data_IF_524579239630
#
_entry.id   IF_524579239630
#
_cell.length_a   1.000
_cell.length_b   1.000
_cell.length_c   1.000
_cell.angle_alpha   90.00
_cell.angle_beta   90.00
_cell.angle_gamma   90.00
#
_symmetry.space_group_name_H-M   'P 1'
#
loop_
_entity.id
_entity.type
_entity.pdbx_description
1 polymer ?
#
# COMPACT_ATOMS: atom_id res chain seq x y z
N UNK A 1 9.15 1.27 17.47
CA UNK A 1 8.86 2.36 16.34
C UNK A 1 7.88 1.14 15.23
N UNK A 2 6.73 1.85 15.32
CA UNK A 2 5.55 0.81 14.68
C UNK A 2 5.73 1.15 13.31
N UNK A 3 5.62 0.15 12.04
CA UNK A 3 5.64 0.32 10.98
C UNK A 3 4.66 -0.43 10.10
N UNK A 4 3.80 -0.62 10.93
CA UNK A 4 2.45 -1.46 10.43
C UNK A 4 1.34 -0.82 10.78
N UNK A 5 0.19 -1.27 9.68
CA UNK A 5 -1.20 -0.01 9.51
C UNK A 5 -1.97 -1.41 9.01
N UNK A 6 -3.60 -0.88 9.61
CA UNK A 6 -4.21 -1.65 8.94
C UNK A 6 -4.79 -1.25 7.69
N UNK A 7 -5.26 -1.83 6.47
CA UNK A 7 -5.42 -1.39 5.28
C UNK A 7 -7.04 -0.92 5.30
N UNK A 8 -7.85 0.46 5.17
CA UNK A 8 -9.17 0.34 5.08
C UNK A 8 -9.57 1.07 4.19
N UNK A 9 -8.97 1.35 3.37
CA UNK A 9 -9.19 1.58 1.37
C UNK A 9 -7.99 0.81 0.43
N UNK A 10 -9.11 -0.02 -0.54
CA UNK A 10 -8.54 -0.67 -1.49
C UNK A 10 -8.64 -0.72 -2.84
N UNK A 11 -8.56 -0.04 -4.13
CA UNK A 11 -8.62 -0.19 -4.90
C UNK A 11 -8.14 -0.53 -6.35
N UNK A 12 -8.38 -0.77 -7.59
CA UNK A 12 -7.64 -1.06 -8.50
C UNK A 12 -7.97 0.14 -9.43
N UNK A 13 -6.79 1.07 -10.31
CA UNK A 13 -6.98 1.80 -11.16
C UNK A 13 -7.72 1.52 -12.21
N UNK A 14 -9.16 1.57 -12.53
CA UNK A 14 -8.69 1.20 -14.16
C UNK A 14 -8.55 1.13 -15.23
N UNK A 15 -8.33 -0.28 -15.68
CA UNK A 15 -7.66 0.01 -17.28
C UNK A 15 -5.96 -0.22 -17.01
N UNK A 16 -5.61 0.00 -15.74
CA UNK A 16 -4.07 -0.95 -15.15
C UNK A 16 -4.17 -1.42 -13.99
N UNK A 17 -2.57 -1.86 -13.54
CA UNK A 17 -1.85 -2.90 -12.65
C UNK A 17 -2.01 -1.85 -11.93
N UNK A 18 -2.70 -0.98 -11.37
CA UNK A 18 -1.55 -0.28 -10.55
C UNK A 18 -3.43 -0.83 -9.45
N UNK A 19 -2.14 -0.54 -8.37
CA UNK A 19 -3.42 -0.86 -6.63
C UNK A 19 -3.02 0.13 -5.60
N UNK A 20 -4.10 0.67 -5.53
CA UNK A 20 -4.07 1.58 -4.36
C UNK A 20 -4.41 1.35 -3.51
N UNK A 21 -4.35 1.49 -2.07
CA UNK A 21 -4.15 1.05 -0.69
C UNK A 21 -4.20 2.37 0.07
N UNK A 22 -4.98 2.21 0.88
CA UNK A 22 -5.35 3.68 2.12
C UNK A 22 -5.14 3.11 2.99
N UNK A 23 -4.49 3.86 4.24
CA UNK A 23 -4.72 3.59 5.66
C UNK A 23 -4.62 4.84 6.38
N UNK A 24 -4.53 4.75 7.52
CA UNK A 24 -5.06 6.15 8.27
C UNK A 24 -4.09 7.07 8.53
N UNK A 25 -3.26 6.79 8.64
CA UNK A 25 -1.49 7.36 8.95
C UNK A 25 -0.63 6.81 8.01
N UNK A 26 0.30 6.78 7.23
CA UNK A 26 1.58 7.00 6.50
C UNK A 26 2.47 6.65 7.87
N UNK A 27 3.31 5.76 8.51
CA UNK A 27 4.77 6.54 9.30
C UNK A 27 5.30 7.20 8.98
N UNK A 28 5.78 8.00 9.86
CA UNK A 28 7.18 9.31 10.06
C UNK A 28 8.45 8.72 8.77
N UNK A 29 8.45 7.72 8.13
CA UNK A 29 9.46 7.22 7.90
C UNK A 29 9.80 7.21 6.01
N UNK A 30 11.01 7.01 5.36
CA UNK A 30 11.15 6.70 4.24
C UNK A 30 10.89 5.33 3.91
N UNK A 31 10.10 4.95 3.17
CA UNK A 31 10.10 3.90 2.48
C UNK A 31 10.09 3.62 1.18
N UNK A 32 10.26 2.44 0.40
CA UNK A 32 10.44 2.13 -0.57
C UNK A 32 9.68 0.78 -1.19
N UNK A 33 9.08 0.41 -0.08
CA UNK A 33 8.50 -0.99 0.14
C UNK A 33 7.30 -1.37 0.77
N UNK A 34 6.50 -2.22 0.88
CA UNK A 34 5.46 -2.48 1.52
C UNK A 34 5.48 -3.29 1.69
N UNK A 35 4.61 -4.33 2.66
CA UNK A 35 4.85 -6.09 3.06
C UNK A 35 3.66 -6.42 3.19
N UNK A 36 2.29 -6.73 2.37
CA UNK A 36 1.12 -7.21 2.76
C UNK A 36 1.25 -8.85 2.53
N UNK A 37 0.51 -9.78 3.54
CA UNK A 37 0.40 -11.29 3.41
C UNK A 37 1.83 -11.86 2.91
N UNK A 38 2.81 -11.58 3.18
CA UNK A 38 3.85 -11.93 3.20
C UNK A 38 4.35 -11.51 1.67
N UNK A 39 4.00 -10.95 1.32
CA UNK A 39 4.91 -10.29 -0.51
C UNK A 39 5.08 -8.99 -0.28
N UNK A 40 5.47 -8.82 -0.63
CA UNK A 40 6.77 -7.40 -1.29
C UNK A 40 6.36 -6.58 -2.45
N UNK A 41 5.83 -5.59 -2.09
CA UNK A 41 5.86 -4.55 -3.36
C UNK A 41 6.52 -3.95 -3.22
N UNK A 42 7.08 -3.51 -4.39
CA UNK A 42 7.85 -1.72 -4.63
C UNK A 42 6.72 -0.94 -4.97
N UNK A 43 7.24 0.47 -4.04
CA UNK A 43 6.26 1.20 -4.01
C UNK A 43 6.43 2.31 -5.44
N UNK A 44 4.75 2.70 -5.84
CA UNK A 44 5.18 3.82 -6.97
C UNK A 44 4.89 5.03 -6.72
N UNK A 45 5.90 5.68 -6.70
CA UNK A 45 6.02 7.44 -6.42
C UNK A 45 4.62 7.98 -7.00
N UNK A 46 4.05 8.44 -6.06
CA UNK A 46 2.73 9.43 -6.02
C UNK A 46 2.90 10.90 -5.48
N UNK A 47 2.97 11.97 -6.54
CA UNK A 47 2.41 13.07 -5.37
C UNK A 47 1.44 14.14 -4.95
N UNK A 48 0.38 13.58 -5.36
CA UNK A 48 -1.04 13.81 -4.61
C UNK A 48 -2.09 12.83 -3.73
N UNK A 49 -1.61 11.78 -3.75
CA UNK A 49 -2.53 11.02 -2.94
C UNK A 49 -1.67 11.35 -1.44
N UNK A 50 -2.43 11.54 -0.22
CA UNK A 50 -2.24 11.51 1.02
C UNK A 50 -2.52 10.14 1.58
N UNK A 51 -1.73 9.17 2.36
CA UNK A 51 -2.09 8.27 3.10
C UNK A 51 -2.64 7.22 2.43
N UNK A 52 -2.44 7.04 0.91
CA UNK A 52 -2.00 6.08 0.45
C UNK A 52 -0.58 5.65 -0.23
N UNK A 53 -0.50 4.45 -0.47
CA UNK A 53 0.47 4.12 -1.34
C UNK A 53 -0.32 3.03 -2.79
N UNK A 54 0.91 2.92 -3.65
CA UNK A 54 0.56 2.30 -4.93
C UNK A 54 1.83 1.36 -5.17
N UNK A 55 1.13 0.52 -5.74
CA UNK A 55 2.25 -0.47 -6.39
C UNK A 55 1.21 -1.60 -7.40
N UNK A 56 2.57 -2.34 -7.71
CA UNK A 56 1.97 -2.72 -9.41
C UNK A 56 1.08 -4.24 -8.55
N UNK A 57 -0.13 -4.42 -8.83
CA UNK A 57 -0.45 -6.01 -8.60
C UNK A 57 -1.45 -6.52 -9.50
N UNK A 58 -1.16 -7.94 -9.99
CA UNK A 58 -1.92 -8.14 -10.79
C UNK A 58 -2.93 -9.22 -10.47
N UNK A 59 -3.05 -9.54 -9.10
CA UNK A 59 -3.75 -10.19 -8.63
C UNK A 59 -5.55 -9.93 -8.31
N UNK A 60 -6.53 -10.31 -7.99
CA UNK A 60 -7.92 -10.08 -7.61
C UNK A 60 -8.27 -10.18 -6.04
N UNK A 61 -7.28 -10.36 -5.54
CA UNK A 61 -7.47 -10.15 -4.25
C UNK A 61 -8.02 -8.66 -3.86
N UNK A 62 -8.74 -8.69 -1.99
CA UNK A 62 -8.68 -8.04 -1.88
C UNK A 62 -7.59 -7.81 -0.43
N UNK A 63 -7.15 -6.20 -0.11
CA UNK A 63 -6.48 -6.08 0.90
C UNK A 63 -7.13 -5.28 2.33
N UNK A 64 -8.29 -5.16 1.59
CA UNK A 64 -8.54 -4.48 2.56
C UNK A 64 -9.02 -5.52 4.33
N UNK A 65 -8.52 -4.84 5.22
CA UNK A 65 -8.44 -4.76 6.78
C UNK A 65 -6.94 -5.95 6.74
N UNK A 66 -6.15 -6.15 5.57
CA UNK A 66 -4.63 -6.56 6.17
C UNK A 66 -4.15 -5.58 6.64
N UNK A 67 -3.08 -6.12 7.25
CA UNK A 67 -1.88 -5.59 7.59
C UNK A 67 -1.42 -5.10 6.77
N UNK A 68 -0.77 -3.74 6.81
CA UNK A 68 0.86 -3.60 5.33
C UNK A 68 1.70 -2.98 6.45
N UNK A 69 3.28 -3.53 6.04
CA UNK A 69 4.33 -3.08 7.36
C UNK A 69 5.20 -2.23 6.07
N UNK A 70 5.51 -1.19 6.28
CA UNK A 70 6.37 -0.22 5.79
C UNK A 70 7.99 -0.65 5.74
N UNK A 71 8.64 -1.17 4.43
CA UNK A 71 9.62 -1.24 4.99
C UNK A 71 10.91 -0.21 4.18
N UNK A 72 11.92 0.09 4.79
CA UNK A 72 12.59 1.18 4.54
C UNK A 72 13.86 0.67 3.54
#
# INVERSE_FOLDING_TARGET
MDNKRIIIDDFQVPSTKYRVIGVESIPNIIFNKVKINGQIYERVPTSDMKNCVVFLYDGNDTFLNCEVEFIL
#
